data_IF_233878524285
#
_entry.id   IF_233878524285
#
_cell.length_a   1.000
_cell.length_b   1.000
_cell.length_c   1.000
_cell.angle_alpha   90.00
_cell.angle_beta   90.00
_cell.angle_gamma   90.00
#
_symmetry.space_group_name_H-M   'P 1'
#
loop_
_entity.id
_entity.type
_entity.pdbx_description
1 polymer ?
#
# COMPACT_ATOMS: atom_id res chain seq x y z
N UNK A 1 0.78 23.80 -69.99
CA UNK A 1 1.46 23.10 -71.01
C UNK A 1 0.99 21.62 -69.97
N UNK A 2 0.26 20.95 -71.13
CA UNK A 2 -0.09 20.15 -70.78
C UNK A 2 0.45 18.81 -70.49
N UNK A 3 -0.10 17.64 -69.82
CA UNK A 3 0.47 16.09 -70.39
C UNK A 3 -0.17 15.49 -68.72
N UNK A 4 -1.00 14.60 -68.85
CA UNK A 4 -1.93 13.50 -69.61
C UNK A 4 -1.23 12.17 -69.02
N UNK A 5 -2.42 11.17 -68.33
CA UNK A 5 -2.80 10.36 -68.58
C UNK A 5 -1.78 8.79 -68.21
N UNK A 6 -1.88 7.91 -67.49
CA UNK A 6 -2.57 6.81 -67.58
C UNK A 6 -3.13 6.06 -66.11
N UNK A 7 -4.07 5.31 -66.03
CA UNK A 7 -4.67 4.16 -65.38
C UNK A 7 -4.24 3.13 -66.16
N UNK A 8 -3.54 2.38 -65.30
CA UNK A 8 -3.50 0.87 -65.81
C UNK A 8 -4.16 -0.14 -64.98
N UNK A 9 -5.84 -0.56 -64.89
CA UNK A 9 -6.16 -1.25 -64.39
C UNK A 9 -5.76 -3.04 -65.24
N UNK A 10 -5.82 -3.26 -64.02
CA UNK A 10 -5.11 -5.19 -63.99
C UNK A 10 -6.52 -5.31 -63.14
N UNK A 11 -7.24 -6.76 -63.78
CA UNK A 11 -8.00 -7.42 -63.77
C UNK A 11 -7.30 -9.27 -63.16
N UNK A 12 -7.63 -9.23 -62.13
CA UNK A 12 -7.81 -10.04 -61.17
C UNK A 12 -8.10 -11.37 -61.90
N UNK A 13 -7.37 -12.94 -61.72
CA UNK A 13 -8.19 -14.21 -61.97
C UNK A 13 -8.49 -14.80 -60.44
N UNK A 14 -9.82 -15.01 -60.59
CA UNK A 14 -10.36 -15.72 -59.18
C UNK A 14 -10.13 -16.95 -59.42
N UNK A 15 -9.23 -17.55 -57.90
CA UNK A 15 -8.65 -19.05 -58.12
C UNK A 15 -9.61 -19.93 -56.73
N UNK A 16 -10.26 -20.70 -57.44
CA UNK A 16 -11.44 -21.22 -56.66
C UNK A 16 -10.36 -22.62 -56.00
N UNK A 17 -10.35 -22.36 -54.87
CA UNK A 17 -9.85 -23.85 -54.43
C UNK A 17 -10.66 -24.27 -53.33
N UNK A 18 -11.51 -25.99 -53.11
CA UNK A 18 -11.71 -26.53 -52.52
C UNK A 18 -11.86 -26.44 -51.42
N UNK A 19 -12.44 -26.63 -51.18
CA UNK A 19 -13.30 -27.06 -49.44
C UNK A 19 -12.37 -28.61 -48.85
N UNK A 20 -11.34 -28.81 -48.20
CA UNK A 20 -11.18 -29.89 -47.33
C UNK A 20 -11.62 -29.41 -45.68
N UNK A 21 -12.41 -30.07 -45.20
CA UNK A 21 -12.90 -30.36 -43.81
C UNK A 21 -11.94 -30.85 -43.26
N UNK A 22 -11.24 -30.61 -42.36
CA UNK A 22 -10.28 -30.90 -41.91
C UNK A 22 -10.37 -30.92 -40.16
N UNK A 23 -10.89 -31.46 -39.44
CA UNK A 23 -11.64 -31.15 -37.93
C UNK A 23 -10.03 -31.20 -37.40
N UNK A 24 -9.43 -30.10 -37.12
CA UNK A 24 -8.64 -29.83 -36.21
C UNK A 24 -9.25 -29.71 -35.52
N UNK A 25 -9.06 -30.63 -34.42
CA UNK A 25 -9.24 -30.54 -32.76
C UNK A 25 -8.38 -29.50 -31.97
N UNK A 26 -8.62 -28.05 -31.66
CA UNK A 26 -7.86 -26.70 -31.09
C UNK A 26 -7.82 -27.78 -29.81
N UNK A 27 -6.53 -28.44 -29.44
CA UNK A 27 -6.01 -28.56 -28.07
C UNK A 27 -6.30 -27.17 -27.11
N UNK A 28 -7.50 -26.54 -26.79
CA UNK A 28 -6.94 -25.77 -25.85
C UNK A 28 -6.57 -26.42 -24.56
N UNK A 29 -5.30 -25.37 -24.42
CA UNK A 29 -4.42 -25.82 -23.19
C UNK A 29 -5.24 -25.56 -21.94
N UNK A 30 -5.78 -26.95 -21.53
CA UNK A 30 -6.63 -26.31 -19.53
C UNK A 30 -5.66 -25.65 -19.46
N UNK A 31 -5.52 -24.82 -18.97
CA UNK A 31 -4.81 -23.76 -17.64
C UNK A 31 -5.37 -24.31 -16.02
N UNK A 32 -4.99 -25.36 -16.15
CA UNK A 32 -5.01 -25.91 -14.63
C UNK A 32 -5.38 -24.67 -13.27
N UNK A 33 -6.23 -25.03 -12.74
CA UNK A 33 -6.60 -24.08 -11.96
C UNK A 33 -5.02 -24.30 -11.13
N UNK A 34 -4.52 -23.07 -11.26
CA UNK A 34 -3.61 -22.45 -10.68
C UNK A 34 -4.02 -22.51 -9.36
N UNK A 35 -3.58 -23.24 -8.16
CA UNK A 35 -4.19 -23.03 -6.73
C UNK A 35 -4.05 -21.62 -6.39
N UNK A 36 -5.40 -21.29 -5.90
CA UNK A 36 -5.49 -19.72 -5.15
C UNK A 36 -4.27 -19.95 -4.19
N UNK A 37 -3.66 -19.11 -3.93
CA UNK A 37 -2.81 -18.83 -3.07
C UNK A 37 -3.87 -18.66 -1.44
N UNK A 38 -3.79 -19.67 -1.31
CA UNK A 38 -4.97 -19.88 0.61
C UNK A 38 -4.58 -18.34 1.04
N UNK A 39 -5.18 -17.96 1.11
CA UNK A 39 -5.24 -16.24 1.80
C UNK A 39 -4.35 -16.45 3.30
N UNK A 40 -3.42 -15.79 3.69
CA UNK A 40 -2.94 -15.98 5.03
C UNK A 40 -3.66 -15.97 6.10
N UNK A 41 -3.64 -17.53 7.08
CA UNK A 41 -4.41 -17.48 8.26
C UNK A 41 -4.25 -16.52 9.05
N UNK A 42 -4.91 -15.58 9.34
CA UNK A 42 -4.86 -14.82 10.79
C UNK A 42 -4.63 -15.49 11.94
N UNK A 43 -3.21 -14.80 12.41
CA UNK A 43 -2.62 -15.11 14.04
C UNK A 43 -3.22 -14.53 14.71
N UNK A 44 -3.64 -15.63 16.08
CA UNK A 44 -4.71 -14.77 17.06
C UNK A 44 -3.74 -13.58 17.63
N UNK A 45 -4.10 -12.66 18.78
CA UNK A 45 -3.40 -11.43 19.37
C UNK A 45 -3.00 -12.01 20.79
N UNK A 46 -1.57 -11.82 21.18
CA UNK A 46 -1.16 -12.36 22.30
C UNK A 46 -2.40 -11.44 23.34
N UNK A 47 -2.09 -12.21 24.35
CA UNK A 47 -2.88 -12.04 25.63
C UNK A 47 -2.30 -11.02 26.61
N UNK A 48 -0.71 -10.52 26.75
CA UNK A 48 -0.15 -9.46 27.30
C UNK A 48 0.85 -9.56 25.65
N UNK A 49 0.62 -8.51 25.24
CA UNK A 49 1.75 -8.49 23.99
C UNK A 49 3.10 -7.62 24.34
N UNK A 50 3.62 -7.62 23.78
CA UNK A 50 4.81 -6.54 24.36
C UNK A 50 4.50 -5.37 23.09
N UNK A 51 5.45 -4.13 23.71
CA UNK A 51 5.57 -3.31 22.40
C UNK A 51 4.46 -2.09 22.23
N UNK A 52 4.35 -1.93 24.18
CA UNK A 52 4.03 -0.80 24.53
C UNK A 52 5.42 0.56 24.57
N UNK A 53 4.97 1.63 24.16
CA UNK A 53 5.55 2.99 23.90
C UNK A 53 5.58 3.47 25.10
N UNK A 54 6.32 3.75 26.56
CA UNK A 54 6.04 4.42 27.70
C UNK A 54 5.78 5.70 27.32
N UNK A 55 5.30 5.81 28.53
CA UNK A 55 4.91 7.30 28.79
C UNK A 55 6.17 8.26 28.60
N UNK A 56 7.21 8.06 29.15
CA UNK A 56 8.84 8.53 29.22
C UNK A 56 9.66 8.54 28.06
N UNK A 57 9.11 7.98 26.61
CA UNK A 57 9.20 7.85 25.81
C UNK A 57 9.82 9.83 25.33
N UNK A 58 10.64 9.53 24.74
CA UNK A 58 11.10 11.25 24.25
C UNK A 58 11.28 10.50 22.65
N UNK A 59 10.47 12.50 22.04
CA UNK A 59 10.35 12.23 20.44
C UNK A 59 11.11 13.59 19.83
N UNK A 60 11.74 12.99 19.09
CA UNK A 60 12.51 14.08 18.62
C UNK A 60 11.97 14.72 17.18
N UNK A 61 12.34 15.33 16.48
CA UNK A 61 12.16 16.11 14.95
C UNK A 61 12.37 15.35 14.17
N UNK A 62 11.81 14.73 13.10
CA UNK A 62 12.72 14.40 11.81
C UNK A 62 12.07 15.29 10.73
N UNK A 63 13.17 15.70 9.93
CA UNK A 63 12.95 16.41 9.49
C UNK A 63 13.29 15.76 7.75
N UNK A 64 12.10 15.71 6.80
CA UNK A 64 12.14 14.93 5.74
C UNK A 64 12.80 15.51 4.59
N UNK A 65 13.35 15.06 3.35
CA UNK A 65 13.67 16.08 2.63
C UNK A 65 12.42 15.75 1.65
N UNK A 66 11.56 15.40 2.13
CA UNK A 66 10.30 15.28 0.82
C UNK A 66 9.54 16.19 1.32
N UNK A 67 10.17 17.22 2.05
CA UNK A 67 9.08 18.74 2.28
C UNK A 67 7.90 18.53 3.44
N UNK A 68 8.22 17.74 4.69
CA UNK A 68 7.42 17.48 5.92
C UNK A 68 8.49 17.60 7.01
N UNK A 69 7.73 17.61 8.48
CA UNK A 69 8.31 17.40 9.54
C UNK A 69 7.70 16.81 10.36
N UNK A 70 7.80 15.85 11.22
CA UNK A 70 6.96 15.32 11.98
C UNK A 70 7.83 14.56 13.09
N UNK A 71 7.19 14.06 14.49
CA UNK A 71 8.02 13.64 15.86
C UNK A 71 8.02 11.93 15.81
N UNK A 72 8.89 11.75 15.73
CA UNK A 72 9.34 10.26 16.11
C UNK A 72 10.13 9.66 17.38
N UNK A 73 10.19 8.54 17.55
CA UNK A 73 10.92 8.23 18.89
C UNK A 73 11.97 8.15 18.48
N UNK A 74 12.78 8.75 19.75
CA UNK A 74 14.36 8.65 19.70
C UNK A 74 14.80 7.45 19.88
N UNK A 75 15.62 7.11 19.84
CA UNK A 75 16.21 5.88 19.84
C UNK A 75 15.72 4.78 18.87
N UNK A 76 14.92 4.67 18.38
CA UNK A 76 14.24 3.25 17.07
C UNK A 76 15.40 3.79 16.06
N UNK A 77 15.34 2.64 15.57
CA UNK A 77 16.39 2.29 14.54
C UNK A 77 15.83 2.70 13.24
N UNK A 78 16.51 4.01 12.66
CA UNK A 78 16.23 4.40 11.63
C UNK A 78 16.78 3.81 10.01
N UNK A 79 15.71 3.45 8.74
CA UNK A 79 16.11 2.93 7.66
C UNK A 79 15.36 4.59 6.50
N UNK A 80 16.58 4.79 6.35
CA UNK A 80 16.16 5.72 5.26
C UNK A 80 16.15 5.22 3.58
N UNK A 81 14.92 5.66 3.28
CA UNK A 81 14.47 5.07 1.48
C UNK A 81 14.75 6.24 0.78
N UNK A 82 14.58 6.20 -0.63
CA UNK A 82 14.15 7.05 -1.79
C UNK A 82 13.48 7.89 -1.61
N UNK A 83 12.59 7.52 -0.87
CA UNK A 83 11.06 7.95 -0.82
C UNK A 83 10.17 8.31 0.98
N UNK A 84 11.19 7.83 1.26
CA UNK A 84 10.41 8.38 2.99
C UNK A 84 11.98 7.62 3.79
N UNK A 85 11.41 7.08 5.17
CA UNK A 85 11.91 6.60 5.98
C UNK A 85 11.15 5.85 6.89
N UNK A 86 11.65 4.77 7.73
CA UNK A 86 11.24 4.06 8.22
C UNK A 86 12.05 4.15 10.15
N UNK A 87 11.10 3.65 11.14
CA UNK A 87 11.64 3.85 12.21
C UNK A 87 11.28 2.68 13.11
N UNK A 88 12.21 1.98 13.31
CA UNK A 88 11.77 0.96 14.47
C UNK A 88 12.26 0.22 15.71
N UNK A 89 11.54 -0.17 16.59
CA UNK A 89 11.94 -0.79 17.73
C UNK A 89 11.12 -2.65 17.71
N UNK A 90 11.95 -3.44 17.75
CA UNK A 90 11.29 -4.76 18.04
C UNK A 90 10.11 -5.15 17.17
N UNK A 91 8.87 -4.91 17.54
CA UNK A 91 7.50 -4.96 16.95
C UNK A 91 7.10 -3.82 16.69
N UNK A 92 7.66 -2.65 16.88
CA UNK A 92 7.12 -1.57 16.65
C UNK A 92 7.57 -0.59 15.21
N UNK A 93 6.40 0.16 14.54
CA UNK A 93 7.35 0.77 13.70
C UNK A 93 6.35 1.97 13.39
N UNK A 94 7.08 2.89 12.69
CA UNK A 94 6.88 4.26 12.08
C UNK A 94 7.10 4.14 10.80
N UNK A 95 6.64 3.96 9.93
CA UNK A 95 7.00 4.10 8.42
C UNK A 95 6.39 5.43 7.95
N UNK A 96 7.07 6.08 7.12
CA UNK A 96 6.40 7.27 6.36
C UNK A 96 7.29 7.02 5.11
N UNK A 97 6.31 7.35 3.97
CA UNK A 97 6.77 7.26 2.43
C UNK A 97 6.19 8.87 1.91
N UNK A 98 6.70 9.42 0.72
CA UNK A 98 5.92 9.76 -0.20
C UNK A 98 5.77 9.48 -1.70
N UNK A 99 4.76 9.34 -2.22
CA UNK A 99 4.71 9.07 -3.61
C UNK A 99 4.06 10.94 -3.98
N UNK A 100 3.65 10.77 -5.69
CA UNK A 100 2.73 12.04 -6.17
C UNK A 100 1.44 11.12 -5.97
N UNK A 101 0.61 11.95 -6.62
CA UNK A 101 -1.00 12.11 -6.34
C UNK A 101 -1.77 13.04 -7.21
N UNK A 102 -2.59 12.85 -7.89
CA UNK A 102 -3.55 13.52 -8.72
C UNK A 102 -4.40 14.47 -7.87
N UNK A 103 -4.73 13.86 -6.86
CA UNK A 103 -6.16 14.44 -5.93
C UNK A 103 -5.79 13.71 -4.58
N UNK A 104 -6.51 14.97 -3.75
CA UNK A 104 -6.77 14.13 -2.13
C UNK A 104 -7.23 12.93 -2.08
N UNK A 105 -7.35 12.16 -1.57
CA UNK A 105 -7.61 11.28 -0.86
C UNK A 105 -9.10 11.35 -0.29
N UNK A 106 -9.67 10.86 -0.78
CA UNK A 106 -11.79 10.56 0.12
C UNK A 106 -11.70 9.22 0.98
N UNK A 107 -12.64 9.26 1.91
CA UNK A 107 -12.80 8.00 2.37
C UNK A 107 -13.53 6.96 1.12
N UNK A 108 -14.13 7.48 0.29
CA UNK A 108 -14.61 7.06 -1.10
C UNK A 108 -13.66 6.23 -1.63
N UNK A 109 -11.83 7.16 -2.34
CA UNK A 109 -11.26 7.00 -2.73
C UNK A 109 -10.20 5.39 -2.12
N UNK A 110 -10.01 6.33 -0.84
CA UNK A 110 -9.60 5.01 0.01
C UNK A 110 -9.78 3.70 0.06
N UNK A 111 -10.97 3.45 -0.08
CA UNK A 111 -12.13 2.52 0.03
C UNK A 111 -11.91 1.97 -0.83
N UNK A 112 -11.95 2.08 -1.92
CA UNK A 112 -12.22 1.43 -3.69
C UNK A 112 -10.65 0.86 -3.88
N UNK A 113 -9.49 2.10 -3.69
CA UNK A 113 -8.27 1.90 -4.27
C UNK A 113 -6.88 1.14 -3.15
N UNK A 114 -7.28 2.25 -1.73
CA UNK A 114 -6.05 2.09 -0.99
C UNK A 114 -6.31 0.66 -0.43
N UNK A 115 -7.58 0.24 -0.03
CA UNK A 115 -7.72 -0.96 1.14
C UNK A 115 -8.10 -1.97 0.53
N UNK A 116 -7.89 -2.29 -0.95
CA UNK A 116 -7.41 -3.65 -1.89
C UNK A 116 -6.51 -3.61 -1.99
N UNK A 117 -5.41 -2.54 -2.30
CA UNK A 117 -3.85 -2.65 -2.35
C UNK A 117 -3.37 -3.29 -1.19
N UNK A 118 -3.86 -2.37 -0.07
CA UNK A 118 -3.05 -2.86 1.55
C UNK A 118 -3.98 -4.55 1.70
N UNK A 119 -4.86 -5.45 1.44
CA UNK A 119 -5.28 -6.58 1.34
C UNK A 119 -4.39 -7.72 0.78
N UNK A 120 -4.37 -6.83 -0.74
CA UNK A 120 -3.59 -7.61 -1.38
C UNK A 120 -2.11 -7.62 -1.24
N UNK A 121 -1.19 -6.87 -0.75
CA UNK A 121 0.17 -6.56 -0.60
C UNK A 121 0.18 -6.95 0.97
N UNK A 122 -0.18 -6.74 1.96
CA UNK A 122 -0.09 -7.05 3.99
C UNK A 122 -0.55 -8.52 4.03
N UNK A 123 -0.08 -8.76 4.82
CA UNK A 123 -0.53 -10.22 5.65
C UNK A 123 -1.84 -10.55 6.40
N UNK A 124 -2.75 -11.08 5.72
CA UNK A 124 -3.96 -11.31 6.46
C UNK A 124 -4.92 -10.02 6.99
N UNK A 125 -4.67 -9.03 6.13
CA UNK A 125 -5.41 -7.49 6.78
C UNK A 125 -6.50 -7.86 6.66
N UNK A 126 -6.99 -7.28 7.77
CA UNK A 126 -8.32 -6.98 8.33
C UNK A 126 -8.72 -5.25 8.68
N UNK A 127 -9.38 -4.30 7.72
CA UNK A 127 -9.85 -3.37 7.73
C UNK A 127 -10.59 -2.94 8.84
N UNK A 128 -10.51 -2.47 9.67
CA UNK A 128 -11.76 -2.21 10.71
C UNK A 128 -12.42 -0.49 10.84
N UNK A 129 -11.65 0.04 9.94
CA UNK A 129 -12.06 1.73 10.14
C UNK A 129 -11.75 2.46 9.08
N UNK A 130 -12.61 3.51 7.96
CA UNK A 130 -11.32 4.30 6.92
C UNK A 130 -12.45 5.65 7.46
N UNK A 131 -11.86 6.58 7.62
CA UNK A 131 -12.90 7.59 8.05
C UNK A 131 -11.41 8.97 7.77
N UNK A 132 -12.49 10.20 7.48
CA UNK A 132 -10.97 11.43 7.30
C UNK A 132 -11.17 11.99 9.23
N UNK A 133 -10.28 12.45 9.34
CA UNK A 133 -9.74 13.59 10.82
C UNK A 133 -9.46 14.28 10.34
N UNK A 134 -9.29 15.27 11.26
CA UNK A 134 -8.68 16.89 11.25
C UNK A 134 -7.25 16.69 11.99
N UNK A 135 -6.31 16.93 11.26
CA UNK A 135 -5.09 16.95 12.42
C UNK A 135 -4.56 18.23 12.14
N UNK A 136 -3.18 18.78 12.63
CA UNK A 136 -2.51 20.26 12.61
C UNK A 136 -2.13 20.30 11.13
N UNK A 137 -2.28 19.53 10.52
CA UNK A 137 -1.41 20.19 8.75
C UNK A 137 -2.81 19.51 7.90
N UNK A 138 -3.89 19.81 8.92
CA UNK A 138 -4.76 19.76 8.00
C UNK A 138 -5.71 18.25 7.65
N UNK A 139 -6.74 18.12 6.81
CA UNK A 139 -7.86 17.15 6.98
C UNK A 139 -6.36 15.76 6.33
N UNK A 140 -7.40 14.50 6.85
CA UNK A 140 -6.13 13.54 6.16
C UNK A 140 -7.22 12.26 6.19
N UNK A 141 -6.85 11.28 5.83
CA UNK A 141 -7.62 9.91 5.55
C UNK A 141 -6.76 9.21 6.36
N UNK A 142 -7.43 8.40 7.64
CA UNK A 142 -7.25 7.38 8.50
C UNK A 142 -7.56 5.97 8.68
N UNK A 143 -6.79 5.13 8.33
CA UNK A 143 -7.32 3.89 8.00
C UNK A 143 -6.67 3.00 8.88
N UNK A 144 -7.78 2.44 10.07
CA UNK A 144 -7.34 1.62 11.14
C UNK A 144 -7.84 -0.09 10.37
N UNK A 145 -6.40 -0.72 11.06
CA UNK A 145 -6.65 -2.27 10.53
C UNK A 145 -5.83 -2.97 11.26
N UNK A 146 -5.82 -4.26 11.31
CA UNK A 146 -5.08 -5.18 11.47
C UNK A 146 -4.45 -6.24 10.76
N UNK A 147 -3.10 -6.68 10.64
CA UNK A 147 -2.51 -7.43 9.98
C UNK A 147 -1.48 -8.72 10.88
N UNK A 148 -0.81 -9.73 10.10
CA UNK A 148 0.02 -10.56 10.85
C UNK A 148 1.39 -9.81 10.15
N UNK A 149 2.25 -9.79 11.32
CA UNK A 149 3.81 -9.47 11.03
C UNK A 149 4.50 -10.81 10.27
N UNK A 150 5.46 -9.83 9.77
CA UNK A 150 6.75 -11.27 8.72
C UNK A 150 6.83 -11.97 9.78
N UNK A 151 7.33 -13.20 9.56
CA UNK A 151 7.64 -14.81 9.81
C UNK A 151 9.04 -13.88 10.71
N UNK A 152 9.14 -14.46 12.07
CA UNK A 152 10.35 -13.99 12.48
C UNK A 152 11.26 -15.48 12.09
N UNK A 153 12.77 -14.52 11.48
CA UNK A 153 13.66 -15.26 10.52
C UNK A 153 14.12 -16.33 11.54
N UNK A 154 14.38 -16.57 12.64
CA UNK A 154 14.39 -17.83 13.35
C UNK A 154 13.44 -19.31 13.81
N UNK A 155 12.36 -18.20 14.39
CA UNK A 155 10.93 -18.88 15.04
C UNK A 155 9.98 -19.30 14.33
N UNK A 156 9.88 -18.73 13.06
CA UNK A 156 8.48 -18.87 12.07
C UNK A 156 7.25 -18.07 12.62
N UNK A 157 7.64 -17.62 13.87
CA UNK A 157 6.31 -17.28 14.71
C UNK A 157 6.09 -15.65 14.06
N UNK A 158 4.78 -15.45 13.92
CA UNK A 158 4.15 -14.26 13.81
C UNK A 158 3.38 -13.57 14.50
N UNK A 159 3.29 -12.19 14.54
CA UNK A 159 2.29 -11.59 15.87
C UNK A 159 1.06 -11.08 14.84
N UNK A 160 -0.21 -10.79 15.73
CA UNK A 160 -1.22 -9.95 15.17
C UNK A 160 -0.98 -8.84 15.92
N UNK A 161 -0.59 -7.72 14.50
CA UNK A 161 -0.40 -6.55 14.77
C UNK A 161 -1.86 -5.85 14.56
N UNK A 162 -1.72 -4.37 15.16
CA UNK A 162 -2.61 -3.16 15.48
C UNK A 162 -1.86 -1.66 14.62
N UNK A 163 -2.58 -1.45 13.08
CA UNK A 163 -1.75 -0.44 12.47
C UNK A 163 -2.90 0.71 12.26
N UNK A 164 -2.11 1.85 12.14
CA UNK A 164 -2.79 2.80 11.84
C UNK A 164 -2.18 3.73 10.69
N UNK A 165 -3.10 3.65 9.53
CA UNK A 165 -2.41 4.63 8.28
C UNK A 165 -3.04 5.82 8.06
N UNK A 166 -2.36 6.71 8.01
CA UNK A 166 -2.63 8.38 7.30
C UNK A 166 -1.95 8.61 6.21
N UNK A 167 -3.07 9.34 5.56
CA UNK A 167 -2.92 9.61 3.81
C UNK A 167 -2.83 11.31 4.30
N UNK A 168 -1.75 12.19 3.92
CA UNK A 168 -1.55 12.94 4.13
C UNK A 168 -1.75 13.97 2.50
N UNK A 169 -2.16 14.82 2.26
CA UNK A 169 -2.19 15.17 0.59
C UNK A 169 -2.23 16.94 0.73
N UNK A 170 -0.83 17.40 -0.35
CA UNK A 170 -0.96 18.71 -0.37
C UNK A 170 -0.07 19.15 -1.72
N UNK A 171 -0.46 19.81 -2.34
CA UNK A 171 0.20 20.08 -3.47
C UNK A 171 0.35 19.38 -4.66
N UNK A 172 -0.12 18.06 -4.85
CA UNK A 172 0.31 16.97 -5.99
C UNK A 172 1.11 15.97 -5.19
N UNK A 173 1.38 16.20 -3.89
CA UNK A 173 1.70 15.04 -2.97
C UNK A 173 0.95 14.54 -1.62
N UNK A 174 1.21 12.89 -1.87
CA UNK A 174 0.82 12.22 -1.05
C UNK A 174 1.90 11.87 -0.01
N UNK A 175 1.54 11.78 1.05
CA UNK A 175 2.35 11.25 2.38
C UNK A 175 1.83 9.82 2.58
N UNK A 176 2.23 8.98 3.24
CA UNK A 176 1.60 8.17 4.27
C UNK A 176 2.62 7.93 5.13
N UNK A 177 1.78 7.68 6.46
CA UNK A 177 2.29 7.50 7.39
C UNK A 177 1.96 6.54 7.77
N UNK A 178 2.57 4.92 8.30
CA UNK A 178 2.27 3.94 8.87
C UNK A 178 3.03 3.96 10.17
N UNK A 179 1.68 3.56 11.09
CA UNK A 179 1.73 3.15 12.63
C UNK A 179 1.52 1.75 13.03
N UNK A 180 2.49 1.28 13.58
CA UNK A 180 2.18 -0.49 14.01
C UNK A 180 2.37 -0.71 15.24
N UNK A 181 2.07 -1.84 15.62
CA UNK A 181 2.81 -2.15 16.92
C UNK A 181 1.90 -3.69 17.23
N UNK A 182 2.10 -4.77 18.18
CA UNK A 182 1.48 -5.70 18.92
C UNK A 182 0.09 -5.84 18.90
N UNK A 183 -0.86 -6.26 18.66
CA UNK A 183 -2.05 -6.04 18.60
C UNK A 183 -2.30 -5.82 20.15
N UNK A 184 -3.02 -5.17 20.58
CA UNK A 184 -3.32 -4.91 22.35
C UNK A 184 -2.26 -3.92 22.56
N UNK A 185 -1.11 -3.30 22.33
CA UNK A 185 -0.03 -2.65 22.98
C UNK A 185 -0.94 -1.20 23.30
N UNK A 186 -0.56 -0.32 24.22
CA UNK A 186 -1.08 0.61 24.73
C UNK A 186 -0.26 2.06 23.87
N UNK A 187 -0.55 2.48 22.97
CA UNK A 187 0.47 2.85 21.95
C UNK A 187 -0.43 4.32 21.36
N UNK A 188 -2.01 4.74 21.98
CA UNK A 188 -2.84 5.08 21.37
C UNK A 188 -2.62 6.47 21.37
N UNK A 189 -1.83 7.16 22.64
CA UNK A 189 -1.64 8.70 22.80
C UNK A 189 -0.13 9.03 21.97
N UNK A 190 0.26 8.19 22.04
CA UNK A 190 2.10 8.49 21.51
C UNK A 190 1.65 8.47 19.57
N UNK A 191 0.81 7.58 18.93
CA UNK A 191 0.30 7.68 18.41
C UNK A 191 -0.34 8.84 17.17
N UNK A 192 -1.40 9.49 18.15
CA UNK A 192 -1.95 10.51 18.26
C UNK A 192 -1.09 11.82 18.10
N UNK A 193 -0.31 11.93 18.94
CA UNK A 193 1.27 12.86 19.48
C UNK A 193 2.18 12.46 17.98
N UNK A 194 1.97 11.47 17.18
CA UNK A 194 3.44 11.54 15.71
C UNK A 194 2.78 12.05 14.83
N UNK A 195 1.08 11.45 14.29
CA UNK A 195 0.16 11.88 13.37
C UNK A 195 -0.19 13.25 13.63
N UNK A 196 -0.60 13.76 15.05
CA UNK A 196 -0.81 15.03 14.80
C UNK A 196 0.35 16.40 14.90
N UNK A 197 1.56 15.62 14.78
CA UNK A 197 2.75 16.59 14.81
C UNK A 197 3.29 16.67 13.54
N UNK A 198 2.75 16.22 12.35
CA UNK A 198 3.22 16.27 11.05
C UNK A 198 2.72 17.68 10.41
N UNK A 199 3.83 18.13 10.06
CA UNK A 199 3.65 19.68 9.11
C UNK A 199 4.28 19.55 7.98
N UNK A 200 3.81 19.94 7.00
CA UNK A 200 4.43 20.49 5.33
C UNK A 200 5.63 21.83 6.05
N UNK A 201 6.48 21.46 5.17
CA UNK A 201 7.53 22.36 4.97
C UNK A 201 7.17 23.38 3.95
#
# INVERSE_FOLDING_TARGET
>A
MMSAHRKISRILPILTVAACLGAAGALVPDFGNLPALAAEKVVPAEKNPPGDIPDTQVFIDYASPQGFTMKVPEGWARTDNADGASFVDKLDGVVVSAAKADAAPTVESAKADYVPKLQSTGRAVRVTAVKQVKLAAGPAIRIVYTSNSEPNAVTNKQVRLENERYLYFKDGKLITLELYAPKGADNVDQWQLMSNSFRWK
#
